data_IF_209119773126
#
_entry.id   IF_209119773126
#
_cell.length_a   1.000
_cell.length_b   1.000
_cell.length_c   1.000
_cell.angle_alpha   90.00
_cell.angle_beta   90.00
_cell.angle_gamma   90.00
#
_symmetry.space_group_name_H-M   'P 1'
#
loop_
_entity.id
_entity.type
_entity.pdbx_description
1 polymer ?
#
# COMPACT_ATOMS: atom_id res chain seq x y z
N UNK A 1 10.71 -14.91 -1.87
CA UNK A 1 9.91 -14.80 -0.49
C UNK A 1 10.11 -13.45 -0.30
N UNK A 2 10.72 -12.54 -0.06
CA UNK A 2 10.48 -11.36 0.44
C UNK A 2 9.49 -10.25 -0.12
N UNK A 3 9.57 -10.52 -1.40
CA UNK A 3 8.80 -9.38 -2.13
C UNK A 3 7.50 -10.17 -2.39
N UNK A 4 6.86 -11.34 -1.80
CA UNK A 4 5.53 -11.95 -1.37
C UNK A 4 5.00 -11.25 0.03
N UNK A 5 6.08 -11.52 1.14
CA UNK A 5 5.86 -11.04 2.48
C UNK A 5 5.63 -9.60 2.04
N UNK A 6 6.01 -8.60 1.94
CA UNK A 6 5.92 -7.11 1.57
C UNK A 6 4.36 -6.98 0.97
N UNK A 7 4.47 -7.66 -0.13
CA UNK A 7 2.95 -7.59 -0.72
C UNK A 7 1.68 -7.61 0.35
N UNK A 8 2.36 -8.78 1.46
CA UNK A 8 1.14 -9.29 2.31
C UNK A 8 0.93 -8.39 3.72
N UNK A 9 1.81 -8.03 4.07
CA UNK A 9 2.42 -6.86 4.79
C UNK A 9 1.72 -5.31 4.19
N UNK A 10 1.62 -5.49 3.02
CA UNK A 10 1.29 -3.96 2.52
C UNK A 10 -0.45 -4.16 2.86
N UNK A 11 -0.55 -5.13 2.05
CA UNK A 11 -2.25 -5.17 2.30
C UNK A 11 -2.72 -5.33 3.88
N UNK A 12 -2.05 -6.57 4.86
CA UNK A 12 -2.46 -6.17 6.82
C UNK A 12 -2.56 -4.65 7.06
N UNK A 13 -1.33 -4.01 6.48
CA UNK A 13 -1.30 -2.50 6.59
C UNK A 13 -2.78 -1.92 5.96
N UNK A 14 -3.13 -1.66 5.18
CA UNK A 14 -3.63 -1.31 4.23
C UNK A 14 -5.26 -1.23 4.76
N UNK A 15 -5.55 -2.79 5.19
CA UNK A 15 -6.37 -3.27 5.83
C UNK A 15 -6.73 -2.29 7.09
N UNK A 16 -5.55 -2.22 8.34
CA UNK A 16 -5.46 -1.91 9.32
C UNK A 16 -5.88 -0.35 9.41
N UNK A 17 -5.36 0.35 8.67
CA UNK A 17 -5.68 1.72 7.79
C UNK A 17 -6.77 2.18 7.62
N UNK A 18 -7.75 1.45 6.66
CA UNK A 18 -9.21 1.51 6.45
C UNK A 18 -10.07 1.20 7.39
N UNK A 19 -9.49 0.32 8.51
CA UNK A 19 -10.34 -0.11 9.75
C UNK A 19 -10.38 1.01 10.64
N UNK A 20 -9.38 1.89 11.00
CA UNK A 20 -8.94 2.85 11.97
C UNK A 20 -9.38 4.25 11.54
N UNK A 21 -9.46 4.62 9.98
CA UNK A 21 -10.22 5.56 9.37
C UNK A 21 -11.43 5.32 9.57
N UNK A 22 -12.27 4.36 9.08
CA UNK A 22 -13.56 4.14 10.11
C UNK A 22 -13.78 5.20 11.19
N UNK A 23 -13.10 4.17 11.77
CA UNK A 23 -13.60 4.64 13.59
C UNK A 23 -12.88 6.26 13.44
N UNK A 24 -12.35 6.83 12.62
CA UNK A 24 -12.05 8.30 13.00
C UNK A 24 -12.72 9.40 13.83
N UNK A 25 -13.94 9.12 12.54
CA UNK A 25 -15.02 10.64 12.82
C UNK A 25 -16.05 10.27 13.91
N UNK A 26 -16.15 11.11 14.99
CA UNK A 26 -17.36 11.20 15.41
C UNK A 26 -18.28 12.17 15.53
N UNK A 27 -19.52 11.96 15.31
CA UNK A 27 -20.96 12.90 14.77
C UNK A 27 -20.95 13.50 16.11
N UNK A 28 -20.51 15.00 16.49
CA UNK A 28 -20.94 15.79 17.46
C UNK A 28 -21.94 16.64 17.12
N UNK A 29 -23.41 16.43 18.28
CA UNK A 29 -24.03 17.49 17.84
C UNK A 29 -23.74 18.92 19.09
N UNK A 30 -23.64 19.94 18.00
CA UNK A 30 -23.53 21.36 18.53
C UNK A 30 -24.95 21.81 18.79
N UNK A 31 -24.95 21.87 19.99
CA UNK A 31 -26.33 23.20 20.07
C UNK A 31 -26.38 24.84 19.71
N UNK A 32 -27.72 24.86 19.41
CA UNK A 32 -27.92 25.80 18.85
C UNK A 32 -27.08 27.29 19.48
N UNK A 33 -26.57 28.34 18.74
CA UNK A 33 -25.77 29.53 19.50
C UNK A 33 -26.80 30.36 19.39
N UNK A 34 -28.33 30.36 18.92
CA UNK A 34 -29.01 31.36 19.31
C UNK A 34 -30.54 30.59 18.92
N UNK A 35 -31.54 31.18 19.50
CA UNK A 35 -32.90 30.37 19.08
C UNK A 35 -33.43 30.63 17.80
N UNK A 36 -33.92 29.82 17.46
CA UNK A 36 -34.27 29.79 15.59
C UNK A 36 -33.21 28.72 14.70
N UNK A 37 -31.92 28.98 14.71
CA UNK A 37 -31.10 28.12 13.92
C UNK A 37 -31.12 26.73 14.50
N UNK A 38 -30.92 26.47 12.98
CA UNK A 38 -31.19 24.82 12.70
C UNK A 38 -29.75 24.08 13.19
N UNK A 39 -30.17 22.66 14.04
CA UNK A 39 -28.62 22.36 14.27
C UNK A 39 -27.56 22.25 13.39
N UNK A 40 -26.57 22.89 13.72
CA UNK A 40 -25.29 22.54 12.69
C UNK A 40 -24.30 21.26 12.89
N UNK A 41 -24.46 20.23 12.69
CA UNK A 41 -23.47 18.76 12.84
C UNK A 41 -22.25 19.43 12.63
N UNK A 42 -21.26 18.77 13.35
CA UNK A 42 -20.07 18.76 13.20
C UNK A 42 -18.91 17.62 13.53
N UNK A 43 -18.40 17.28 12.29
CA UNK A 43 -17.32 16.15 12.32
C UNK A 43 -16.17 16.31 13.33
N UNK A 44 -16.38 15.89 14.50
CA UNK A 44 -15.10 15.72 15.56
C UNK A 44 -14.33 14.74 14.57
N UNK A 45 -13.25 14.58 14.33
CA UNK A 45 -11.81 13.78 14.12
C UNK A 45 -10.95 13.86 15.30
N UNK A 46 -10.90 12.26 15.52
CA UNK A 46 -9.82 11.65 16.73
C UNK A 46 -8.54 12.04 16.23
N UNK A 47 -7.73 13.36 16.41
CA UNK A 47 -6.27 12.87 16.17
C UNK A 47 -5.34 12.00 16.35
N UNK A 48 -5.07 11.37 17.45
CA UNK A 48 -4.54 10.07 17.16
C UNK A 48 -4.75 8.99 16.43
N UNK A 49 -5.95 8.88 15.76
CA UNK A 49 -6.72 8.11 15.22
C UNK A 49 -6.26 8.34 13.48
N UNK A 50 -6.37 9.50 13.52
CA UNK A 50 -6.35 10.00 12.16
C UNK A 50 -4.66 9.97 11.62
N UNK A 51 -3.77 10.11 12.47
CA UNK A 51 -2.19 9.55 12.70
C UNK A 51 -1.51 8.62 12.19
N UNK A 52 -2.63 7.30 13.22
CA UNK A 52 -2.35 5.98 12.90
C UNK A 52 -2.78 5.85 11.44
N UNK A 53 -4.12 6.08 10.85
CA UNK A 53 -4.72 5.49 9.97
C UNK A 53 -3.78 6.29 8.83
N UNK A 54 -2.92 7.64 8.79
CA UNK A 54 -1.79 7.95 8.00
C UNK A 54 -0.73 7.17 7.33
N UNK A 55 -0.06 7.10 9.38
CA UNK A 55 0.61 6.21 9.23
C UNK A 55 0.55 4.70 8.76
N UNK A 56 0.05 3.74 8.74
CA UNK A 56 -0.83 2.81 8.08
C UNK A 56 -0.67 2.81 6.60
N UNK A 57 -1.27 3.76 6.47
CA UNK A 57 -1.54 3.99 4.42
C UNK A 57 -0.47 4.19 3.80
N UNK A 58 0.42 5.15 4.29
CA UNK A 58 1.86 5.38 3.99
C UNK A 58 2.85 4.09 3.97
N UNK A 59 2.60 3.24 4.85
CA UNK A 59 3.31 2.24 5.05
C UNK A 59 3.15 0.95 4.24
N UNK A 60 1.90 0.68 4.16
CA UNK A 60 1.30 0.10 3.46
C UNK A 60 1.71 0.51 1.39
N UNK A 61 1.90 1.57 0.76
CA UNK A 61 1.85 1.98 -0.22
C UNK A 61 3.03 1.52 -0.25
N UNK A 62 4.19 2.33 0.21
CA UNK A 62 5.60 2.00 0.04
C UNK A 62 6.51 0.59 0.22
N UNK A 63 5.40 -0.47 1.14
CA UNK A 63 6.07 -1.94 1.07
C UNK A 63 4.79 -2.25 -0.25
N UNK A 64 3.99 -2.03 -0.92
CA UNK A 64 3.51 -2.08 -2.30
C UNK A 64 4.57 -1.83 -3.32
N UNK A 65 5.28 -0.53 -3.09
CA UNK A 65 5.67 -0.05 -4.38
C UNK A 65 7.42 -1.18 -4.30
N UNK A 66 7.56 -1.20 -3.20
CA UNK A 66 8.68 -2.14 -3.26
C UNK A 66 8.51 -3.94 -3.35
N UNK A 67 7.25 -3.86 -3.13
CA UNK A 67 7.09 -5.72 -3.55
C UNK A 67 6.61 -5.78 -5.03
N UNK A 68 6.04 -4.95 -5.30
CA UNK A 68 5.66 -4.92 -6.86
C UNK A 68 7.23 -4.83 -7.59
N UNK A 69 7.89 -3.76 -7.56
CA UNK A 69 8.92 -3.37 -8.37
C UNK A 69 10.12 -4.63 -7.91
N UNK A 70 10.19 -4.93 -7.23
CA UNK A 70 11.00 -6.18 -6.42
C UNK A 70 10.50 -7.52 -8.13
N UNK A 71 9.23 -7.72 -7.57
CA UNK A 71 8.57 -9.22 -8.42
C UNK A 71 8.82 -9.01 -9.71
N UNK A 72 8.86 -7.41 -10.72
CA UNK A 72 9.05 -7.57 -11.73
C UNK A 72 10.50 -7.55 -11.84
N UNK A 73 11.62 -7.23 -11.26
CA UNK A 73 12.57 -7.09 -11.64
C UNK A 73 13.10 -8.71 -11.45
N UNK A 74 12.56 -9.52 -10.64
CA UNK A 74 13.01 -10.72 -10.21
C UNK A 74 12.15 -11.85 -11.68
N UNK A 75 11.30 -11.65 -12.13
CA UNK A 75 10.65 -12.19 -13.00
C UNK A 75 11.61 -11.87 -13.98
N UNK A 76 12.25 -10.57 -14.81
CA UNK A 76 12.70 -9.91 -15.54
C UNK A 76 13.91 -11.18 -15.89
N UNK A 77 14.47 -11.08 -14.35
CA UNK A 77 16.08 -11.73 -14.63
C UNK A 77 16.03 -13.12 -14.24
N UNK A 78 14.87 -14.23 -14.48
CA UNK A 78 14.61 -15.59 -14.51
C UNK A 78 14.45 -15.56 -16.04
N UNK A 79 13.79 -14.78 -17.06
CA UNK A 79 13.66 -14.37 -18.29
C UNK A 79 14.64 -14.46 -19.39
N UNK A 80 15.47 -13.98 -18.54
CA UNK A 80 16.82 -13.23 -19.10
C UNK A 80 17.95 -14.63 -18.71
N UNK A 81 17.62 -15.38 -17.90
CA UNK A 81 18.62 -16.42 -18.26
C UNK A 81 17.75 -17.78 -18.76
N UNK A 82 16.42 -17.57 -18.55
CA UNK A 82 15.78 -18.59 -19.96
C UNK A 82 16.37 -18.45 -21.39
N UNK A 83 16.60 -17.11 -21.77
CA UNK A 83 16.63 -16.50 -23.55
C UNK A 83 18.27 -16.88 -23.25
N UNK A 84 19.11 -17.22 -22.77
CA UNK A 84 20.64 -17.32 -22.64
C UNK A 84 20.67 -18.86 -23.63
N UNK A 85 20.67 -18.95 -25.09
CA UNK A 85 20.86 -19.72 -25.79
C UNK A 85 22.25 -20.83 -25.43
N UNK A 86 22.05 -21.96 -24.92
CA UNK A 86 23.08 -23.11 -25.63
C UNK A 86 23.34 -23.21 -26.61
N UNK A 87 22.85 -22.35 -27.57
CA UNK A 87 23.27 -22.70 -29.52
C UNK A 87 24.54 -22.16 -29.84
N UNK A 88 25.17 -21.62 -28.47
CA UNK A 88 26.57 -20.50 -29.45
C UNK A 88 28.05 -21.84 -29.01
N UNK A 89 28.19 -23.02 -28.93
CA UNK A 89 29.13 -23.59 -29.18
C UNK A 89 29.23 -24.33 -30.53
N UNK A 90 30.25 -24.29 -31.19
CA UNK A 90 30.62 -23.50 -31.92
C UNK A 90 30.67 -23.97 -33.46
N UNK A 91 30.73 -23.70 -34.26
CA UNK A 91 31.14 -22.99 -35.64
C UNK A 91 31.96 -23.23 -36.22
N UNK A 92 33.28 -22.94 -34.91
CA UNK A 92 34.45 -22.06 -35.59
C UNK A 92 35.30 -23.40 -35.67
N UNK A 93 34.94 -24.25 -36.01
CA UNK A 93 36.29 -25.63 -36.06
C UNK A 93 35.90 -26.05 -37.47
N UNK A 94 36.02 -25.34 -38.35
CA UNK A 94 35.53 -26.09 -39.46
C UNK A 94 36.31 -24.83 -40.50
N UNK A 95 36.99 -24.18 -40.30
CA UNK A 95 37.83 -23.88 -42.00
C UNK A 95 40.09 -23.00 -41.35
#
# INVERSE_FOLDING_TARGET
MRHVIQLVLAALALAGGVITGLQVRSVVFVAPVADGQPSTTSVAFDPPLMMLTWGLVTAAGVLAVLGVVGLVRARRARGATLRTPASGLPVQELT
#
